data_IF_288427792143
#
_entry.id   IF_288427792143
#
_cell.length_a   1.000
_cell.length_b   1.000
_cell.length_c   1.000
_cell.angle_alpha   90.00
_cell.angle_beta   90.00
_cell.angle_gamma   90.00
#
_symmetry.space_group_name_H-M   'P 1'
#
loop_
_entity.id
_entity.type
_entity.pdbx_description
1 polymer ?
#
# COMPACT_ATOMS: atom_id res chain seq x y z
N UNK A 1 -4.51 0.57 14.62
CA UNK A 1 -4.29 -0.29 15.63
C UNK A 1 -2.73 0.01 16.09
N UNK A 2 -1.57 0.28 15.38
CA UNK A 2 -0.31 0.65 15.70
C UNK A 2 -1.04 2.06 16.96
N UNK A 3 -0.80 2.87 16.32
CA UNK A 3 -1.65 4.72 17.07
C UNK A 3 -2.27 4.44 18.93
N UNK A 4 -3.12 3.62 18.41
CA UNK A 4 -4.03 2.81 20.17
C UNK A 4 -2.87 2.27 21.09
N UNK A 5 -2.06 1.75 20.83
CA UNK A 5 -1.17 0.84 21.72
C UNK A 5 -0.13 2.02 22.03
N UNK A 6 -0.18 2.84 21.22
CA UNK A 6 0.65 3.65 22.45
C UNK A 6 -0.20 4.74 22.80
N UNK A 7 -1.34 5.32 22.30
CA UNK A 7 -2.06 5.87 23.42
C UNK A 7 -2.08 5.26 25.13
N UNK A 8 -2.83 4.02 24.83
CA UNK A 8 -3.01 3.27 25.41
C UNK A 8 -2.05 3.21 26.97
N UNK A 9 -0.86 3.35 26.43
CA UNK A 9 0.41 3.24 27.12
C UNK A 9 0.79 4.21 27.45
N UNK A 10 0.71 5.33 27.30
CA UNK A 10 1.00 6.81 27.23
C UNK A 10 -0.13 7.89 28.28
N UNK A 11 -1.44 7.50 28.04
CA UNK A 11 -2.41 8.23 28.54
C UNK A 11 -3.32 7.16 29.71
N UNK A 12 -3.47 7.64 30.59
CA UNK A 12 -3.62 7.31 32.03
C UNK A 12 -5.28 8.20 31.95
N UNK A 13 -6.68 7.30 32.52
CA UNK A 13 -7.86 7.73 32.78
C UNK A 13 -8.41 8.03 31.43
N UNK A 14 -7.75 7.90 30.15
CA UNK A 14 -8.47 8.17 28.67
C UNK A 14 -9.38 6.78 28.24
N UNK A 15 -10.50 7.23 27.59
CA UNK A 15 -11.59 5.99 27.01
C UNK A 15 -10.65 6.56 25.43
N UNK A 16 -10.42 5.02 25.54
CA UNK A 16 -9.96 4.64 23.99
C UNK A 16 -10.70 3.75 23.02
N UNK A 17 -11.80 4.22 21.90
CA UNK A 17 -12.41 3.80 21.10
C UNK A 17 -11.74 3.67 19.71
N UNK A 18 -11.66 1.79 19.35
CA UNK A 18 -11.75 1.47 17.98
C UNK A 18 -12.98 1.71 17.32
N UNK A 19 -13.09 1.64 16.21
CA UNK A 19 -14.21 1.70 15.40
C UNK A 19 -13.64 1.11 13.88
N UNK A 20 -13.95 -0.39 13.91
CA UNK A 20 -13.15 -1.05 12.16
C UNK A 20 -14.45 -2.22 12.04
N UNK A 21 -14.58 -2.20 11.20
CA UNK A 21 -16.01 -3.12 10.57
C UNK A 21 -15.36 -4.56 10.44
N UNK A 22 -14.08 -4.77 10.10
CA UNK A 22 -13.26 -5.85 9.80
C UNK A 22 -13.06 -6.83 10.96
N UNK A 23 -12.90 -7.74 11.11
CA UNK A 23 -12.86 -9.35 11.84
C UNK A 23 -11.23 -9.71 11.48
N UNK A 24 -11.32 -9.33 10.45
CA UNK A 24 -9.79 -10.24 10.02
C UNK A 24 -8.81 -8.79 10.05
N UNK A 25 -7.59 -9.44 10.57
CA UNK A 25 -6.44 -8.29 9.91
C UNK A 25 -5.36 -8.89 9.05
N UNK A 26 -5.16 -8.27 8.57
CA UNK A 26 -4.18 -9.08 6.95
C UNK A 26 -2.82 -7.82 6.85
N UNK A 27 -2.32 -8.76 7.13
CA UNK A 27 -0.65 -8.49 6.74
C UNK A 27 -0.41 -8.04 5.52
N UNK A 28 -0.45 -7.28 5.09
CA UNK A 28 -0.85 -6.76 3.45
C UNK A 28 0.67 -6.68 3.12
N UNK A 29 1.96 -6.33 3.35
CA UNK A 29 3.00 -6.27 2.95
C UNK A 29 3.42 -7.89 2.65
N UNK A 30 2.56 -8.81 3.21
CA UNK A 30 2.78 -10.36 2.67
C UNK A 30 2.34 -10.31 1.47
N UNK A 31 1.31 -9.53 0.95
CA UNK A 31 0.11 -9.85 -0.27
C UNK A 31 1.25 -10.69 -1.72
N UNK A 32 2.16 -9.87 -1.62
CA UNK A 32 2.86 -10.10 -2.64
C UNK A 32 3.33 -11.72 -2.46
N UNK A 33 4.07 -12.09 -1.22
CA UNK A 33 4.97 -13.33 -1.01
C UNK A 33 3.67 -14.45 -1.06
N UNK A 34 2.15 -14.27 -0.78
CA UNK A 34 1.12 -15.01 -1.24
C UNK A 34 0.87 -15.17 -2.87
N UNK A 35 0.81 -14.17 -3.18
CA UNK A 35 1.07 -14.20 -5.04
C UNK A 35 1.98 -14.45 -5.98
N UNK A 36 3.39 -15.19 -4.98
CA UNK A 36 4.27 -15.49 -5.52
C UNK A 36 4.33 -16.93 -5.18
N UNK A 37 3.87 -17.51 -4.20
CA UNK A 37 4.15 -18.73 -3.75
C UNK A 37 4.86 -18.69 -2.63
N UNK A 38 5.51 -17.71 -2.34
CA UNK A 38 6.47 -17.81 -1.49
C UNK A 38 5.91 -18.21 0.25
N UNK A 39 4.95 -17.70 0.43
CA UNK A 39 4.08 -17.68 1.74
C UNK A 39 2.69 -18.09 1.31
N UNK A 40 2.07 -19.15 2.17
CA UNK A 40 0.75 -19.53 2.60
C UNK A 40 -0.01 -18.13 2.64
N UNK A 41 -1.46 -18.37 2.46
CA UNK A 41 -2.31 -17.51 2.99
C UNK A 41 -2.41 -17.31 4.07
N UNK A 42 -2.27 -18.39 5.37
CA UNK A 42 -2.29 -18.37 6.34
C UNK A 42 -1.31 -17.09 7.13
N UNK A 43 -0.07 -16.92 6.11
CA UNK A 43 0.79 -16.41 6.53
C UNK A 43 0.30 -14.94 6.34
N UNK A 44 -0.92 -13.98 6.40
CA UNK A 44 -0.94 -13.02 5.96
C UNK A 44 -2.43 -12.48 6.65
N UNK A 45 -2.94 -14.24 7.22
CA UNK A 45 -4.29 -13.90 8.04
C UNK A 45 -3.99 -14.05 9.40
N UNK A 46 -4.79 -13.00 10.30
CA UNK A 46 -5.33 -12.95 11.94
C UNK A 46 -6.66 -12.17 12.10
N UNK A 47 -6.84 -12.36 13.47
CA UNK A 47 -7.62 -11.30 13.79
C UNK A 47 -7.74 -10.08 14.19
N UNK A 48 -8.23 -8.92 13.77
CA UNK A 48 -8.23 -7.71 14.48
C UNK A 48 -8.22 -7.80 16.15
N UNK A 49 -8.97 -8.56 16.91
CA UNK A 49 -8.78 -8.71 18.65
C UNK A 49 -7.54 -8.97 19.12
N UNK A 50 -6.79 -10.16 18.11
CA UNK A 50 -5.70 -10.58 18.49
C UNK A 50 -4.40 -9.23 19.00
N UNK A 51 -4.66 -8.02 18.78
CA UNK A 51 -3.76 -6.78 18.83
C UNK A 51 -4.32 -6.35 19.84
N UNK A 52 -5.82 -6.22 20.79
CA UNK A 52 -6.43 -5.12 20.88
C UNK A 52 -5.60 -5.25 22.39
N UNK A 53 -5.35 -4.08 22.94
CA UNK A 53 -4.84 -3.88 23.92
C UNK A 53 -5.70 -3.73 25.10
N UNK A 54 -6.05 -4.40 26.44
CA UNK A 54 -6.95 -4.15 27.09
C UNK A 54 -7.19 -2.47 27.77
N UNK A 55 -8.40 -2.47 27.88
CA UNK A 55 -9.20 -1.02 28.06
C UNK A 55 -9.31 -0.33 27.09
N UNK A 56 -9.17 -1.16 25.73
CA UNK A 56 -9.77 -0.48 24.44
C UNK A 56 -11.30 -0.50 24.27
N UNK A 57 -11.74 -0.34 24.16
CA UNK A 57 -13.30 -0.38 23.52
C UNK A 57 -13.47 -0.68 21.89
N UNK A 58 -13.82 -1.55 21.13
CA UNK A 58 -14.28 -2.00 19.80
C UNK A 58 -15.67 -2.32 19.39
N UNK A 59 -15.74 -0.92 18.23
CA UNK A 59 -16.40 -1.09 17.67
C UNK A 59 -16.66 -1.71 16.58
N UNK A 60 -17.59 -2.48 16.26
CA UNK A 60 -17.14 -3.51 15.27
C UNK A 60 -18.02 -3.20 13.59
N UNK A 61 -17.94 -1.69 13.58
CA UNK A 61 -18.71 -1.55 12.71
C UNK A 61 -17.96 -0.54 11.54
N UNK A 62 -18.41 -0.14 10.39
CA UNK A 62 -18.01 0.84 9.98
C UNK A 62 -18.10 2.35 10.07
N UNK A 63 -17.33 3.12 9.50
CA UNK A 63 -17.59 4.42 9.98
C UNK A 63 -18.56 4.78 8.32
N UNK A 64 -19.21 5.74 8.88
CA UNK A 64 -20.59 5.94 7.77
C UNK A 64 -20.52 8.13 7.51
N UNK A 65 -20.01 8.06 8.24
CA UNK A 65 -19.69 9.97 7.98
C UNK A 65 -19.22 10.64 9.21
N UNK A 66 -18.65 11.21 8.93
CA UNK A 66 -17.37 12.54 9.94
C UNK A 66 -17.68 13.73 9.89
N UNK A 67 -18.18 13.98 11.11
CA UNK A 67 -18.72 15.48 11.43
C UNK A 67 -17.52 16.45 12.28
N UNK A 68 -16.27 16.87 11.70
CA UNK A 68 -15.56 17.49 12.36
C UNK A 68 -15.94 18.51 13.22
N UNK A 69 -16.50 19.37 12.59
CA UNK A 69 -17.45 20.36 13.66
C UNK A 69 -17.90 20.19 14.65
N UNK A 70 -18.57 19.27 14.76
CA UNK A 70 -19.87 18.73 15.92
C UNK A 70 -19.25 17.55 16.83
N UNK A 71 -17.78 17.05 16.53
CA UNK A 71 -16.85 16.20 17.16
C UNK A 71 -17.08 14.95 17.45
N UNK A 72 -17.65 14.81 16.73
CA UNK A 72 -18.29 13.13 16.14
C UNK A 72 -18.33 12.57 14.91
N UNK A 73 -18.78 11.27 14.76
CA UNK A 73 -18.72 10.77 13.92
C UNK A 73 -20.01 9.70 13.60
N UNK A 74 -20.19 8.72 12.68
CA UNK A 74 -21.33 8.37 12.70
C UNK A 74 -21.08 6.67 11.89
N UNK A 75 -21.88 5.99 12.62
CA UNK A 75 -21.12 4.48 12.43
C UNK A 75 -22.15 4.19 11.57
N UNK A 76 -21.78 3.33 10.76
CA UNK A 76 -22.82 2.10 9.42
C UNK A 76 -24.48 2.44 10.29
N UNK A 77 -24.91 1.79 11.78
CA UNK A 77 -26.19 1.76 12.04
C UNK A 77 -26.62 2.71 12.65
N UNK A 78 -26.24 4.21 12.19
CA UNK A 78 -26.64 5.77 12.59
C UNK A 78 -26.28 5.76 14.35
N UNK A 79 -25.24 4.92 14.75
CA UNK A 79 -24.92 5.24 16.08
C UNK A 79 -23.65 6.70 15.80
N UNK A 80 -24.10 7.57 16.86
CA UNK A 80 -23.37 8.57 17.03
C UNK A 80 -22.06 8.14 18.06
N UNK A 81 -20.99 8.39 17.78
CA UNK A 81 -20.00 8.25 18.53
C UNK A 81 -19.12 10.11 18.57
N UNK A 82 -19.00 10.85 20.06
CA UNK A 82 -18.55 11.95 20.14
C UNK A 82 -17.14 11.18 20.75
N UNK A 83 -16.03 12.53 20.36
CA UNK A 83 -14.78 12.32 20.68
C UNK A 83 -14.03 14.25 21.25
N UNK A 84 -13.40 13.88 22.11
CA UNK A 84 -12.74 15.09 21.95
C UNK A 84 -11.00 14.87 21.08
N UNK A 85 -10.71 13.84 20.69
CA UNK A 85 -9.42 13.72 19.89
C UNK A 85 -10.18 12.74 18.87
N UNK A 86 -9.72 13.01 17.87
CA UNK A 86 -10.12 11.92 16.55
C UNK A 86 -8.38 11.31 15.59
N UNK A 87 -8.56 10.38 15.24
CA UNK A 87 -7.11 9.92 14.51
C UNK A 87 -7.50 9.12 13.79
N UNK A 88 -8.07 9.51 12.42
CA UNK A 88 -7.70 8.82 10.94
C UNK A 88 -7.05 8.17 10.57
N UNK A 89 -7.40 5.99 10.27
CA UNK A 89 -6.30 5.16 9.81
C UNK A 89 -6.97 4.57 9.34
N UNK A 90 -8.08 5.06 8.53
CA UNK A 90 -8.83 3.86 7.29
C UNK A 90 -8.30 3.59 6.54
N UNK A 91 -7.18 3.65 6.23
CA UNK A 91 -6.53 3.52 5.01
C UNK A 91 -7.07 3.48 3.58
N UNK A 92 -7.21 3.12 2.55
CA UNK A 92 -7.59 3.12 1.32
C UNK A 92 -8.69 2.34 0.47
N UNK A 93 -8.99 3.02 -0.54
CA UNK A 93 -10.39 1.87 -1.62
C UNK A 93 -9.09 1.50 -2.42
N UNK A 94 -9.68 0.21 -3.17
CA UNK A 94 -9.40 -0.40 -4.12
C UNK A 94 -10.45 0.13 -4.85
N UNK A 95 -10.13 0.36 -5.85
CA UNK A 95 -11.45 1.29 -6.76
C UNK A 95 -11.64 0.51 -8.38
N UNK A 96 -11.78 -0.99 -8.52
CA UNK A 96 -11.45 -1.74 -9.22
C UNK A 96 -12.90 -0.93 -10.74
N UNK A 97 -13.87 -0.41 -9.45
CA UNK A 97 -15.12 -0.51 -10.54
C UNK A 97 -14.47 0.95 -11.56
N UNK A 98 -13.55 1.90 -11.35
CA UNK A 98 -12.94 2.52 -11.95
C UNK A 98 -12.14 1.86 -13.57
N UNK A 99 -12.34 0.83 -13.74
CA UNK A 99 -11.38 0.05 -14.95
C UNK A 99 -12.75 -0.76 -15.58
N UNK A 100 -13.27 -0.66 -16.88
CA UNK A 100 -14.22 -1.05 -17.58
C UNK A 100 -14.28 -2.32 -17.49
N UNK A 101 -15.26 -3.15 -17.24
CA UNK A 101 -15.34 -4.82 -17.72
C UNK A 101 -14.42 -5.46 -17.05
N UNK A 102 -13.98 -4.72 -15.76
CA UNK A 102 -13.13 -5.68 -14.59
C UNK A 102 -13.82 -5.94 -13.56
N UNK A 103 -14.10 -7.19 -13.12
CA UNK A 103 -14.83 -7.92 -12.31
C UNK A 103 -13.57 -8.71 -11.27
N UNK A 104 -13.55 -8.39 -9.82
CA UNK A 104 -12.84 -9.16 -9.08
C UNK A 104 -13.41 -10.42 -8.65
N UNK A 105 -14.33 -11.10 -9.34
CA UNK A 105 -14.81 -12.48 -9.00
C UNK A 105 -13.97 -13.41 -10.05
N UNK A 106 -13.60 -12.82 -11.19
CA UNK A 106 -12.61 -13.38 -12.34
C UNK A 106 -11.14 -13.31 -11.83
N UNK A 107 -10.89 -12.64 -10.78
CA UNK A 107 -8.96 -12.85 -10.45
C UNK A 107 -8.56 -14.68 -10.41
N UNK A 108 -7.90 -14.96 -11.01
CA UNK A 108 -7.18 -16.10 -11.18
C UNK A 108 -7.49 -16.73 -12.20
N UNK A 109 -8.65 -16.38 -13.04
CA UNK A 109 -9.11 -17.26 -14.18
C UNK A 109 -8.65 -16.00 -15.65
N UNK A 110 -8.85 -17.06 -16.22
CA UNK A 110 -8.26 -16.40 -17.82
C UNK A 110 -6.94 -15.19 -17.71
N UNK A 111 -5.94 -15.92 -17.05
CA UNK A 111 -4.89 -15.26 -16.72
C UNK A 111 -4.52 -13.72 -15.95
N UNK A 112 -6.01 -13.35 -15.27
CA UNK A 112 -6.38 -11.74 -14.97
C UNK A 112 -5.51 -12.01 -13.71
N UNK A 113 -4.85 -11.39 -12.83
CA UNK A 113 -4.42 -11.53 -11.47
C UNK A 113 -4.67 -9.96 -10.75
N UNK A 114 -4.47 -10.24 -9.49
CA UNK A 114 -4.44 -8.57 -8.67
C UNK A 114 -3.96 -9.03 -7.19
N UNK A 115 -2.69 -8.45 -6.97
CA UNK A 115 -1.92 -8.89 -5.60
C UNK A 115 -2.95 -8.01 -4.64
N UNK A 116 -3.73 -7.36 -4.70
CA UNK A 116 -3.78 -5.98 -3.83
C UNK A 116 -5.66 -6.35 -3.18
N UNK A 117 -6.06 -7.33 -3.66
CA UNK A 117 -7.82 -6.80 -3.37
C UNK A 117 -7.91 -8.01 -2.06
N UNK A 118 -7.29 -9.14 -1.89
CA UNK A 118 -8.02 -9.77 -0.61
C UNK A 118 -6.69 -10.91 -0.67
N UNK A 119 -6.64 -11.32 0.40
CA UNK A 119 -5.60 -12.62 0.91
C UNK A 119 -5.93 -14.07 -0.45
N UNK A 120 -7.35 -14.35 -0.26
CA UNK A 120 -7.86 -15.45 -1.57
C UNK A 120 -7.28 -15.40 -3.16
N UNK A 121 -7.53 -13.84 -3.09
CA UNK A 121 -7.46 -13.01 -4.41
C UNK A 121 -6.06 -12.96 -4.83
N UNK A 122 -4.77 -12.89 -3.98
CA UNK A 122 -3.68 -12.80 -3.83
C UNK A 122 -3.28 -14.72 -4.64
N UNK A 123 -3.31 -15.27 -3.96
CA UNK A 123 -3.35 -16.89 -3.69
C UNK A 123 -4.25 -17.02 -5.50
N UNK A 124 -5.38 -16.78 -5.75
CA UNK A 124 -5.98 -17.08 -7.19
C UNK A 124 -4.78 -16.07 -7.98
N UNK A 125 -4.56 -15.31 -7.89
CA UNK A 125 -3.19 -14.75 -8.92
C UNK A 125 -2.29 -15.14 -8.85
N UNK A 126 -1.32 -16.07 -7.96
CA UNK A 126 -0.54 -17.19 -7.59
C UNK A 126 -0.74 -18.34 -8.76
N UNK A 127 -2.17 -18.61 -8.35
CA UNK A 127 -2.10 -19.78 -9.87
C UNK A 127 -1.98 -19.02 -11.05
N UNK A 128 -2.51 -18.35 -10.98
CA UNK A 128 -2.56 -17.44 -12.79
C UNK A 128 -1.27 -16.89 -13.21
N UNK A 129 -0.67 -16.54 -12.14
CA UNK A 129 0.67 -16.40 -12.99
C UNK A 129 1.61 -17.36 -12.60
N UNK A 130 1.68 -18.83 -11.97
CA UNK A 130 2.46 -19.87 -11.94
C UNK A 130 2.05 -20.49 -13.69
N UNK A 131 0.59 -20.46 -14.03
CA UNK A 131 0.70 -21.33 -15.16
C UNK A 131 0.76 -20.97 -16.13
N UNK A 132 1.02 -19.31 -15.95
CA UNK A 132 1.47 -18.33 -17.01
C UNK A 132 3.40 -18.79 -16.93
N UNK A 133 3.86 -19.29 -16.09
CA UNK A 133 5.36 -19.24 -16.13
C UNK A 133 5.89 -20.68 -16.34
N UNK A 134 4.46 -21.42 -16.28
CA UNK A 134 4.94 -23.01 -17.25
C UNK A 134 4.61 -22.52 -18.79
N UNK A 135 4.03 -21.87 -18.95
CA UNK A 135 3.55 -21.97 -20.43
C UNK A 135 3.99 -20.45 -21.73
N UNK A 136 4.14 -19.06 -20.96
CA UNK A 136 4.64 -18.22 -21.36
C UNK A 136 3.81 -17.86 -22.22
N UNK A 137 3.84 -16.49 -22.79
CA UNK A 137 3.03 -15.89 -23.75
C UNK A 137 3.07 -14.27 -23.37
N UNK A 138 2.28 -13.41 -23.45
CA UNK A 138 2.59 -12.16 -22.98
C UNK A 138 1.68 -11.79 -21.71
N UNK A 139 3.09 -11.26 -20.57
CA UNK A 139 3.22 -10.93 -19.66
C UNK A 139 2.63 -9.44 -18.80
N UNK A 140 1.44 -8.66 -18.70
CA UNK A 140 1.80 -7.57 -18.95
C UNK A 140 1.24 -7.09 -17.44
N UNK A 141 2.19 -6.20 -16.71
CA UNK A 141 2.53 -5.69 -15.66
C UNK A 141 2.33 -4.22 -15.59
N UNK A 142 1.53 -3.39 -14.45
CA UNK A 142 1.00 -2.00 -14.45
C UNK A 142 1.09 -1.29 -13.22
N UNK A 143 0.48 0.12 -13.18
CA UNK A 143 0.50 0.86 -11.90
C UNK A 143 -1.06 1.70 -12.50
N UNK A 144 -1.38 2.34 -11.39
CA UNK A 144 -2.51 3.02 -11.80
C UNK A 144 -1.84 4.69 -11.69
N UNK A 145 -2.79 5.74 -12.11
CA UNK A 145 -2.59 6.94 -12.33
C UNK A 145 -2.90 7.71 -10.63
N UNK A 146 -3.35 6.92 -10.22
CA UNK A 146 -3.23 7.90 -9.12
C UNK A 146 -2.31 7.22 -7.95
N UNK A 147 -2.34 8.08 -6.51
CA UNK A 147 -1.48 7.76 -6.06
C UNK A 147 -1.84 6.03 -5.10
N UNK A 148 -0.59 5.49 -4.71
CA UNK A 148 -0.79 3.79 -4.00
C UNK A 148 0.00 3.40 -3.30
N UNK A 149 -1.02 2.42 -2.57
CA UNK A 149 0.43 2.05 -1.33
C UNK A 149 1.02 1.10 -1.91
N UNK A 150 2.52 1.26 -1.71
CA UNK A 150 3.49 -0.06 -1.98
C UNK A 150 3.89 0.37 -3.31
N UNK A 151 4.14 1.69 -3.83
CA UNK A 151 4.80 1.91 -4.97
C UNK A 151 5.59 1.10 -5.87
N UNK A 152 6.43 0.01 -5.10
CA UNK A 152 7.23 -1.06 -5.81
C UNK A 152 6.80 -2.15 -5.80
N UNK A 153 4.92 -2.46 -5.76
CA UNK A 153 4.70 -4.17 -5.64
C UNK A 153 4.57 -3.99 -7.38
N UNK A 154 4.35 -3.77 -8.07
CA UNK A 154 3.99 -4.04 -9.47
C UNK A 154 5.82 -4.42 -10.10
N UNK A 155 6.97 -3.62 -9.64
CA UNK A 155 8.27 -3.87 -9.73
C UNK A 155 8.32 -5.39 -9.65
N UNK A 156 8.00 -5.45 -8.36
CA UNK A 156 8.50 -6.57 -7.58
C UNK A 156 7.80 -7.96 -7.93
N UNK A 157 6.61 -7.81 -8.51
CA UNK A 157 5.78 -9.13 -9.06
C UNK A 157 6.21 -8.69 -10.86
N UNK A 158 6.39 -7.91 -11.47
CA UNK A 158 7.14 -8.11 -12.96
C UNK A 158 9.00 -9.16 -12.85
N UNK A 159 9.68 -8.64 -11.75
CA UNK A 159 10.86 -9.45 -11.11
C UNK A 159 10.59 -10.93 -11.02
N UNK A 160 9.82 -11.21 -10.07
CA UNK A 160 9.86 -11.92 -9.66
C UNK A 160 9.09 -13.09 -10.86
N UNK A 161 7.67 -12.44 -11.59
CA UNK A 161 7.72 -13.56 -12.40
C UNK A 161 8.60 -13.71 -13.68
N UNK A 162 9.72 -13.04 -13.91
CA UNK A 162 10.70 -13.14 -14.66
C UNK A 162 11.77 -14.44 -14.33
N UNK A 163 12.01 -14.19 -12.95
CA UNK A 163 12.50 -14.94 -12.46
C UNK A 163 12.02 -16.74 -11.96
N UNK A 164 10.23 -16.87 -11.74
CA UNK A 164 9.98 -18.10 -12.30
C UNK A 164 9.89 -18.38 -13.74
N UNK A 165 9.96 -17.43 -14.50
CA UNK A 165 10.06 -18.15 -15.77
C UNK A 165 11.52 -18.74 -16.53
N UNK A 166 12.53 -17.87 -15.76
CA UNK A 166 14.26 -18.37 -15.77
C UNK A 166 14.09 -19.55 -15.70
N UNK A 167 13.77 -20.12 -13.70
CA UNK A 167 13.53 -21.38 -13.29
C UNK A 167 12.83 -22.38 -13.83
N UNK A 168 12.00 -22.31 -14.77
CA UNK A 168 11.54 -22.97 -15.23
C UNK A 168 11.75 -23.39 -17.06
N UNK A 169 12.42 -22.52 -17.76
CA UNK A 169 13.29 -22.74 -18.85
C UNK A 169 12.36 -22.30 -19.53
N UNK A 170 11.49 -20.96 -19.15
CA UNK A 170 10.56 -21.20 -20.17
C UNK A 170 10.78 -19.28 -20.08
N UNK A 171 11.48 -18.25 -19.95
CA UNK A 171 11.69 -17.16 -20.35
C UNK A 171 12.18 -16.52 -21.77
N UNK A 172 12.15 -17.14 -22.89
CA UNK A 172 12.37 -17.26 -23.64
C UNK A 172 10.99 -17.20 -24.45
N UNK A 173 9.78 -18.02 -23.98
CA UNK A 173 8.83 -18.08 -24.43
C UNK A 173 7.69 -16.78 -23.89
N UNK A 174 8.31 -15.96 -23.16
CA UNK A 174 7.71 -15.05 -22.62
C UNK A 174 7.91 -13.53 -22.82
N UNK A 175 6.61 -12.46 -22.64
CA UNK A 175 6.99 -10.93 -23.46
C UNK A 175 6.77 -10.91 -22.26
N UNK A 176 7.56 -10.07 -21.31
CA UNK A 176 7.04 -9.58 -20.20
C UNK A 176 6.97 -7.61 -20.46
N UNK A 177 6.05 -7.26 -20.41
CA UNK A 177 5.54 -6.02 -20.75
C UNK A 177 5.37 -5.23 -19.18
N UNK A 178 5.78 -4.36 -18.75
CA UNK A 178 5.71 -3.22 -17.83
C UNK A 178 4.79 -1.84 -18.61
N UNK A 179 3.94 -1.52 -18.11
CA UNK A 179 3.49 0.17 -18.74
C UNK A 179 2.91 1.26 -16.78
N UNK A 180 4.03 2.18 -17.17
CA UNK A 180 4.20 2.95 -16.03
C UNK A 180 2.92 4.15 -16.80
N UNK A 181 2.79 4.65 -15.49
CA UNK A 181 1.06 5.66 -15.71
C UNK A 181 1.96 7.09 -16.47
N UNK A 182 3.26 7.02 -16.11
CA UNK A 182 4.16 8.52 -16.23
C UNK A 182 5.09 8.27 -16.80
N UNK A 183 6.49 8.87 -16.81
CA UNK A 183 7.39 8.96 -17.54
C UNK A 183 8.91 8.18 -16.75
N UNK A 184 8.61 7.40 -15.33
CA UNK A 184 9.38 6.89 -14.82
C UNK A 184 8.96 5.80 -14.02
N UNK A 185 9.27 4.68 -13.80
CA UNK A 185 9.26 3.24 -13.39
C UNK A 185 8.77 3.83 -11.68
N UNK A 186 9.58 4.64 -11.06
CA UNK A 186 9.55 4.84 -9.73
C UNK A 186 9.71 6.41 -9.77
N UNK A 187 9.45 7.00 -8.37
CA UNK A 187 9.46 8.31 -8.22
C UNK A 187 10.58 9.01 -7.60
N UNK A 188 11.60 8.14 -7.19
CA UNK A 188 12.90 8.30 -6.46
C UNK A 188 13.71 8.19 -7.69
N UNK A 189 14.90 9.13 -8.43
CA UNK A 189 14.93 9.38 -9.35
C UNK A 189 16.34 7.87 -9.84
N UNK A 190 17.03 7.78 -8.46
CA UNK A 190 18.49 7.00 -8.44
C UNK A 190 17.38 5.24 -8.23
N UNK A 191 16.40 5.50 -7.89
CA UNK A 191 15.70 3.92 -7.84
C UNK A 191 14.99 3.47 -9.36
N UNK A 192 14.54 4.79 -9.87
CA UNK A 192 13.88 4.59 -10.80
C UNK A 192 15.09 4.09 -12.22
N UNK A 193 16.37 4.83 -11.99
CA UNK A 193 17.48 4.08 -12.54
C UNK A 193 17.95 2.98 -13.08
N UNK A 194 17.66 2.40 -11.27
CA UNK A 194 18.07 1.18 -11.10
C UNK A 194 17.32 -0.09 -11.64
N UNK A 195 15.87 0.52 -11.11
CA UNK A 195 15.04 -0.43 -12.12
C UNK A 195 14.75 -0.24 -13.38
N UNK A 196 15.31 0.10 -14.49
CA UNK A 196 15.51 0.68 -15.46
C UNK A 196 16.67 -0.57 -16.25
N UNK A 197 17.50 0.26 -15.48
CA UNK A 197 18.93 -0.83 -16.51
C UNK A 197 18.63 -2.71 -15.77
N UNK A 198 17.66 -2.81 -14.67
CA UNK A 198 17.46 -4.23 -14.28
C UNK A 198 16.39 -4.80 -15.28
N UNK A 199 15.69 -3.92 -15.70
CA UNK A 199 14.39 -4.26 -16.78
C UNK A 199 15.25 -4.39 -18.07
N UNK A 200 15.67 -3.62 -18.42
CA UNK A 200 17.08 -3.78 -19.64
C UNK A 200 17.30 -4.68 -19.81
N UNK A 201 18.43 -5.00 -18.61
CA UNK A 201 19.49 -6.59 -18.41
C UNK A 201 18.17 -8.07 -18.46
N UNK A 202 17.00 -7.74 -17.93
CA UNK A 202 16.19 -8.78 -18.20
C UNK A 202 15.01 -9.07 -19.47
N UNK A 203 15.19 -8.11 -20.37
CA UNK A 203 14.50 -7.97 -21.34
C UNK A 203 12.94 -7.96 -20.91
N UNK A 204 12.58 -6.79 -20.07
CA UNK A 204 11.37 -6.39 -19.73
C UNK A 204 11.09 -5.41 -20.75
N UNK A 205 9.76 -5.35 -21.38
CA UNK A 205 9.46 -4.00 -22.34
C UNK A 205 8.87 -3.34 -21.49
N UNK A 206 9.16 -2.04 -21.59
CA UNK A 206 8.68 -0.75 -21.16
C UNK A 206 7.89 0.19 -21.74
N UNK A 207 6.54 0.55 -21.09
CA UNK A 207 5.81 1.66 -22.11
C UNK A 207 5.61 2.57 -20.64
N UNK A 208 5.38 3.84 -21.43
CA UNK A 208 5.62 4.89 -20.43
C UNK A 208 4.32 5.38 -20.88
N UNK A 209 3.77 6.64 -19.56
CA UNK A 209 2.46 6.89 -19.97
C UNK A 209 0.96 6.40 -20.32
N UNK A 210 0.82 4.95 -19.84
CA UNK A 210 -0.13 4.06 -20.18
C UNK A 210 -0.71 3.89 -18.90
N UNK A 211 -2.32 3.94 -19.10
CA UNK A 211 -3.28 4.35 -17.65
C UNK A 211 -3.95 3.02 -18.16
N UNK A 212 -4.34 1.65 -18.26
CA UNK A 212 -5.41 0.78 -17.74
C UNK A 212 -6.95 1.76 -17.40
N UNK A 213 -7.32 1.28 -19.08
CA UNK A 213 -8.91 2.28 -18.83
C UNK A 213 -9.95 1.01 -18.59
N UNK A 214 -9.22 -0.13 -19.69
CA UNK A 214 -10.64 -1.30 -19.80
C UNK A 214 -9.95 -2.52 -19.62
N UNK A 215 -10.65 -3.67 -19.73
CA UNK A 215 -9.90 -5.05 -19.81
C UNK A 215 -11.05 -5.77 -20.05
N UNK A 216 -11.14 -6.82 -20.88
CA UNK A 216 -11.80 -7.94 -21.40
C UNK A 216 -11.11 -9.46 -20.96
N UNK A 217 -11.41 -9.88 -19.37
CA UNK A 217 -10.96 -10.99 -19.13
C UNK A 217 -11.03 -12.49 -20.16
N UNK A 218 -12.35 -12.43 -20.83
CA UNK A 218 -13.03 -13.03 -21.92
C UNK A 218 -11.90 -13.02 -23.35
N UNK A 219 -12.02 -11.79 -23.63
CA UNK A 219 -10.74 -12.09 -24.77
C UNK A 219 -9.52 -11.94 -24.45
N UNK A 220 -9.41 -11.71 -23.28
CA UNK A 220 -7.67 -11.35 -22.60
C UNK A 220 -7.25 -10.35 -23.33
N UNK A 221 -7.88 -9.47 -23.35
CA UNK A 221 -7.62 -8.17 -23.87
C UNK A 221 -8.14 -6.76 -22.92
N UNK A 222 -6.48 -5.89 -22.65
CA UNK A 222 -6.47 -4.68 -21.77
C UNK A 222 -6.45 -3.70 -22.83
N UNK A 223 -7.64 -2.51 -22.31
CA UNK A 223 -6.87 -1.16 -23.48
C UNK A 223 -6.52 -0.10 -22.41
N UNK A 224 -5.48 0.45 -22.98
CA UNK A 224 -4.52 1.25 -22.07
C UNK A 224 -5.09 3.41 -22.77
N UNK A 225 -5.25 3.70 -21.95
CA UNK A 225 -5.15 5.49 -22.82
C UNK A 225 -3.61 5.40 -22.39
N UNK A 226 -3.66 6.63 -23.41
CA UNK A 226 -1.91 7.11 -23.93
C UNK A 226 -2.64 8.88 -24.06
N UNK A 227 -1.40 9.16 -24.11
CA UNK A 227 -1.15 10.88 -24.79
C UNK A 227 -1.85 11.17 -26.14
N UNK A 228 -1.62 9.99 -26.96
CA UNK A 228 -1.66 9.52 -28.28
C UNK A 228 -2.88 8.88 -28.67
N UNK A 229 -4.04 8.44 -27.82
CA UNK A 229 -4.98 7.58 -28.20
C UNK A 229 -4.62 6.13 -27.09
N UNK A 230 -6.34 5.33 -27.32
CA UNK A 230 -5.88 4.38 -26.51
C UNK A 230 -5.72 3.23 -27.82
N UNK A 231 -4.62 2.32 -26.72
CA UNK A 231 -3.60 1.44 -27.32
C UNK A 231 -4.50 -0.11 -26.36
N UNK A 232 -5.03 -1.07 -27.43
CA UNK A 232 -4.94 -2.60 -26.93
C UNK A 232 -3.61 -3.57 -26.76
N UNK A 233 -3.79 -4.06 -25.56
CA UNK A 233 -2.74 -4.51 -25.85
C UNK A 233 -3.36 -6.64 -25.16
N UNK A 234 -3.03 -7.29 -25.87
CA UNK A 234 -3.23 -8.89 -25.77
C UNK A 234 -2.31 -9.26 -24.64
N UNK A 235 -3.01 -10.18 -23.71
CA UNK A 235 -2.32 -10.84 -22.42
C UNK A 235 -2.69 -12.13 -22.16
N UNK A 236 -2.00 -13.15 -21.78
CA UNK A 236 -1.66 -14.60 -21.74
C UNK A 236 -1.66 -14.44 -19.80
N UNK A 237 -0.99 -13.20 -19.25
CA UNK A 237 -1.09 -13.15 -17.68
C UNK A 237 -1.32 -11.14 -17.55
N UNK A 238 -2.33 -10.99 -16.68
CA UNK A 238 -2.18 -9.46 -16.35
C UNK A 238 -2.59 -9.23 -14.61
N UNK A 239 -1.25 -8.57 -14.19
CA UNK A 239 -1.21 -8.40 -13.19
C UNK A 239 -1.99 -6.89 -12.80
N UNK A 240 -3.16 -6.41 -12.63
CA UNK A 240 -4.20 -5.53 -12.67
C UNK A 240 -3.82 -4.63 -10.84
N UNK A 241 -3.53 -3.79 -11.13
CA UNK A 241 -3.57 -2.72 -9.65
C UNK A 241 -4.51 -1.33 -10.12
N UNK A 242 -5.44 -1.37 -9.47
CA UNK A 242 -6.70 -0.67 -9.69
C UNK A 242 -6.47 0.82 -9.07
N UNK A 243 -6.99 2.00 -9.44
CA UNK A 243 -7.02 3.22 -8.93
C UNK A 243 -7.48 3.10 -7.21
N UNK A 244 -6.48 3.86 -6.35
CA UNK A 244 -6.80 4.05 -5.16
C UNK A 244 -6.78 5.24 -4.32
N UNK A 245 -7.90 5.54 -3.65
CA UNK A 245 -8.76 7.01 -3.14
C UNK A 245 -8.70 6.61 -1.87
N UNK A 246 -9.00 7.66 -1.07
CA UNK A 246 -9.44 7.26 0.25
C UNK A 246 -11.13 6.66 0.42
N UNK A 247 -11.29 6.22 1.72
CA UNK A 247 -12.33 5.50 1.85
C UNK A 247 -14.09 6.37 1.67
N UNK A 248 -14.93 6.28 0.96
CA UNK A 248 -16.16 7.18 0.59
C UNK A 248 -16.17 8.32 1.70
N UNK A 249 -16.43 7.14 3.13
CA UNK A 249 -16.80 8.29 4.42
C UNK A 249 -15.65 9.66 4.23
N UNK A 250 -14.55 9.50 4.12
CA UNK A 250 -13.60 10.56 4.27
C UNK A 250 -13.51 11.41 2.75
N UNK A 251 -13.62 11.24 2.11
CA UNK A 251 -13.80 11.49 0.42
C UNK A 251 -15.26 12.57 0.45
N UNK A 252 -16.10 12.13 1.34
CA UNK A 252 -17.72 12.51 1.26
C UNK A 252 -17.28 14.06 2.83
N UNK A 253 -16.18 14.17 3.08
CA UNK A 253 -16.27 14.71 4.08
C UNK A 253 -16.08 15.93 3.96
N UNK A 254 -15.60 16.90 5.00
CA UNK A 254 -14.63 18.11 5.11
C UNK A 254 -13.16 17.67 5.21
N UNK A 255 -12.91 16.63 6.22
CA UNK A 255 -11.77 16.10 6.17
C UNK A 255 -10.30 15.88 5.12
N UNK A 256 -11.05 16.13 3.96
CA UNK A 256 -10.13 15.64 2.29
C UNK A 256 -9.47 17.07 2.46
N UNK A 257 -8.32 17.37 1.53
CA UNK A 257 -7.63 17.89 0.50
C UNK A 257 -8.88 18.60 -0.34
N UNK A 258 -9.16 20.06 0.12
CA UNK A 258 -10.48 20.45 -0.98
C UNK A 258 -9.85 20.99 -2.27
N UNK A 259 -8.03 21.02 -2.42
CA UNK A 259 -7.39 21.40 -3.61
C UNK A 259 -6.33 20.81 -3.65
N UNK A 260 -5.44 21.39 -4.94
CA UNK A 260 -3.93 20.52 -4.87
C UNK A 260 -4.21 19.16 -5.72
N UNK A 261 -3.42 18.73 -5.54
CA UNK A 261 -2.56 17.10 -6.26
C UNK A 261 -3.89 15.96 -5.28
N UNK A 262 -4.01 16.30 -4.00
CA UNK A 262 -4.44 15.29 -3.36
C UNK A 262 -6.52 15.03 -2.81
N UNK A 263 -6.71 16.38 -3.62
CA UNK A 263 -7.92 16.73 -3.34
C UNK A 263 -9.11 15.61 -4.22
N UNK A 264 -8.79 15.23 -5.66
CA UNK A 264 -9.59 14.37 -6.74
C UNK A 264 -9.41 12.83 -5.78
N UNK A 265 -8.32 12.21 -5.07
CA UNK A 265 -8.35 10.99 -4.43
C UNK A 265 -9.37 10.93 -3.27
N UNK A 266 -9.13 12.06 -2.35
CA UNK A 266 -10.07 12.49 -1.32
C UNK A 266 -9.23 12.25 -0.32
N UNK A 267 -7.75 12.21 -0.24
CA UNK A 267 -6.80 12.11 1.08
C UNK A 267 -7.44 13.34 2.10
N UNK A 268 -6.70 12.56 3.12
CA UNK A 268 -7.26 13.70 4.47
C UNK A 268 -6.14 14.61 4.57
N UNK A 269 -6.52 15.77 4.60
CA UNK A 269 -5.70 17.29 5.24
C UNK A 269 -4.79 17.10 6.50
N UNK A 270 -4.09 16.68 5.85
CA UNK A 270 -2.89 16.87 6.61
C UNK A 270 -1.63 17.72 7.06
N UNK A 271 -1.38 18.29 7.84
CA UNK A 271 0.38 18.66 7.83
C UNK A 271 1.20 17.57 7.38
N UNK A 272 2.46 17.50 6.88
CA UNK A 272 3.28 16.56 6.44
C UNK A 272 4.35 15.85 7.54
N UNK A 273 4.12 17.08 8.18
CA UNK A 273 5.06 16.86 9.30
C UNK A 273 4.95 16.09 10.80
N UNK A 274 4.08 16.75 11.12
CA UNK A 274 2.97 16.82 12.31
C UNK A 274 1.75 15.59 12.18
N UNK A 275 1.54 15.64 11.06
CA UNK A 275 0.28 14.63 10.59
C UNK A 275 -1.10 14.67 11.22
N UNK A 276 -1.05 16.32 11.85
CA UNK A 276 -2.40 17.02 12.60
C UNK A 276 -3.09 17.05 11.12
N UNK A 277 -4.34 17.68 11.26
CA UNK A 277 -5.58 18.16 10.16
C UNK A 277 -5.60 20.17 10.18
N UNK A 278 -5.20 20.20 9.04
CA UNK A 278 -4.47 21.57 8.88
C UNK A 278 -5.81 22.68 9.46
N UNK A 279 -7.08 22.41 9.54
CA UNK A 279 -8.24 22.76 9.82
C UNK A 279 -8.56 22.30 10.98
N UNK A 280 -8.72 21.16 11.78
CA UNK A 280 -9.41 21.02 12.19
C UNK A 280 -7.90 20.56 13.73
N UNK A 281 -7.46 21.13 14.94
CA UNK A 281 -6.81 20.94 15.83
C UNK A 281 -6.71 19.59 16.49
N UNK A 282 -7.84 19.44 16.82
CA UNK A 282 -7.83 18.11 17.30
C UNK A 282 -7.77 16.43 16.55
N UNK A 283 -7.74 16.51 15.34
CA UNK A 283 -7.62 15.43 14.47
C UNK A 283 -6.43 15.22 13.49
N UNK A 284 -6.28 14.07 14.22
CA UNK A 284 -5.13 13.56 13.19
C UNK A 284 -5.09 12.71 11.72
N UNK A 285 -4.51 11.89 10.79
CA UNK A 285 -4.47 11.05 9.83
C UNK A 285 -3.23 10.59 9.64
N UNK A 286 -2.65 8.94 10.04
CA UNK A 286 -2.16 8.26 9.70
C UNK A 286 -1.98 7.30 8.39
N UNK A 287 -1.28 6.65 8.04
CA UNK A 287 -0.93 5.66 6.96
C UNK A 287 -1.43 5.86 5.69
N UNK A 288 -2.12 5.26 4.91
CA UNK A 288 -2.65 5.05 3.73
C UNK A 288 -3.49 6.36 3.16
N UNK A 289 -4.67 6.58 4.17
CA UNK A 289 -5.60 7.80 4.02
C UNK A 289 -5.29 9.29 4.22
N UNK A 290 -3.66 9.39 5.01
CA UNK A 290 -3.55 10.54 4.92
C UNK A 290 -2.69 10.85 3.67
N UNK A 291 -3.31 12.67 3.27
CA UNK A 291 -2.50 13.39 2.27
C UNK A 291 -0.94 14.13 2.45
N UNK A 292 -0.41 12.86 2.39
CA UNK A 292 0.95 13.05 2.24
C UNK A 292 1.85 12.90 1.04
N UNK A 293 3.12 13.62 0.33
CA UNK A 293 4.00 13.40 -0.52
C UNK A 293 4.23 12.17 -0.76
N UNK A 294 4.64 11.05 0.65
CA UNK A 294 5.02 9.82 0.56
C UNK A 294 4.92 9.06 2.41
N UNK A 295 4.44 7.91 1.94
CA UNK A 295 3.91 7.35 3.33
C UNK A 295 3.07 6.05 3.28
N UNK A 296 2.52 5.58 2.38
CA UNK A 296 1.72 4.61 1.62
C UNK A 296 2.68 3.41 1.95
N UNK A 297 3.08 3.14 2.71
CA UNK A 297 3.94 2.07 3.51
C UNK A 297 3.76 1.65 5.19
N UNK A 298 3.66 0.38 5.71
CA UNK A 298 3.50 0.15 6.89
C UNK A 298 4.90 0.78 7.21
N UNK A 299 6.01 0.33 6.80
CA UNK A 299 7.22 1.42 7.34
C UNK A 299 6.72 2.70 7.65
N UNK A 300 6.33 3.28 7.21
CA UNK A 300 6.29 4.74 7.01
C UNK A 300 5.00 4.98 8.21
N UNK A 301 4.23 4.02 8.03
CA UNK A 301 3.06 4.23 9.66
C UNK A 301 4.15 4.18 10.72
N UNK A 302 5.39 3.25 10.94
CA UNK A 302 5.90 3.20 11.87
C UNK A 302 6.48 4.82 12.50
N UNK A 303 7.10 5.17 11.58
CA UNK A 303 7.57 6.70 12.38
C UNK A 303 6.89 7.77 12.58
N UNK A 304 5.46 7.66 11.55
CA UNK A 304 4.16 8.59 11.36
C UNK A 304 3.46 8.42 12.94
N UNK A 305 3.28 7.07 13.64
CA UNK A 305 2.39 7.29 14.76
C UNK A 305 3.45 7.74 15.71
N UNK A 306 4.83 7.80 16.11
CA UNK A 306 4.80 7.98 17.26
C UNK A 306 5.01 9.66 17.27
N UNK A 307 5.29 10.29 15.89
CA UNK A 307 5.43 11.86 15.63
C UNK A 307 3.75 12.04 16.17
N UNK A 308 2.52 12.09 15.56
CA UNK A 308 1.50 12.46 15.72
C UNK A 308 0.94 11.68 17.10
N UNK A 309 1.44 10.93 17.84
CA UNK A 309 1.22 10.33 19.28
C UNK A 309 1.47 11.68 19.81
N UNK A 310 2.31 11.92 19.78
CA UNK A 310 3.57 13.31 20.20
C UNK A 310 2.73 14.03 20.23
N UNK A 311 2.35 15.02 19.42
CA UNK A 311 1.55 16.12 19.02
C UNK A 311 0.22 16.31 19.15
N UNK A 312 -0.04 14.75 19.60
CA UNK A 312 -1.42 15.04 20.14
C UNK A 312 -1.48 14.69 22.00
N UNK A 313 -0.58 14.43 22.01
CA UNK A 313 -0.51 14.33 23.98
C UNK A 313 -0.32 15.89 24.27
N UNK A 314 0.86 16.47 23.47
CA UNK A 314 1.45 17.57 23.66
C UNK A 314 -0.15 19.00 23.21
N UNK A 315 -1.13 18.44 22.54
CA UNK A 315 -2.34 19.30 22.39
C UNK A 315 -3.04 19.27 23.72
N UNK A 316 -2.85 17.70 23.88
CA UNK A 316 -3.67 17.69 25.40
C UNK A 316 -3.56 18.55 26.37
N UNK A 317 -2.02 18.29 26.47
CA UNK A 317 -1.00 19.45 28.03
C UNK A 317 -1.25 20.63 27.63
N UNK A 318 -1.98 21.01 26.73
CA UNK A 318 -1.40 22.65 26.10
C UNK A 318 -0.61 23.26 25.35
N UNK A 319 0.39 22.36 25.56
CA UNK A 319 1.85 22.59 25.10
C UNK A 319 2.25 22.17 23.20
N UNK A 320 3.39 22.92 23.13
CA UNK A 320 3.70 22.12 21.35
C UNK A 320 4.94 21.08 21.77
N UNK A 321 5.03 20.25 20.84
CA UNK A 321 5.80 19.03 19.88
C UNK A 321 6.69 19.30 18.93
N UNK A 322 7.69 19.22 19.03
CA UNK A 322 8.90 19.34 18.29
C UNK A 322 9.40 17.74 17.59
N UNK A 323 8.23 16.86 17.82
CA UNK A 323 8.71 15.45 16.61
C UNK A 323 8.22 16.07 15.14
N UNK A 324 9.09 15.40 14.24
CA UNK A 324 8.83 15.62 12.76
C UNK A 324 8.93 14.37 12.28
N UNK A 325 8.19 14.49 11.28
CA UNK A 325 8.09 13.18 10.29
C UNK A 325 8.80 14.05 9.21
N UNK A 326 9.94 13.24 8.59
CA UNK A 326 10.50 13.83 7.42
C UNK A 326 10.30 12.50 6.04
N UNK A 327 9.54 12.08 5.97
CA UNK A 327 8.67 11.34 4.98
C UNK A 327 9.31 10.02 5.13
N UNK A 328 9.96 9.17 5.76
CA UNK A 328 10.67 7.72 5.72
C UNK A 328 9.72 7.10 5.03
N UNK A 329 9.92 6.42 4.17
CA UNK A 329 9.56 5.29 3.19
C UNK A 329 10.62 4.11 2.93
N UNK A 330 10.05 2.78 3.41
CA UNK A 330 10.72 1.48 3.00
C UNK A 330 9.87 0.68 2.02
N UNK A 331 10.19 0.24 0.87
CA UNK A 331 9.92 -0.66 -0.15
C UNK A 331 11.37 -1.43 -0.76
N UNK A 332 10.62 -2.82 0.31
CA UNK A 332 12.02 -3.89 -0.11
C UNK A 332 11.76 -4.41 -1.24
N UNK A 333 12.34 -4.41 -2.35
CA UNK A 333 12.35 -4.49 -3.65
C UNK A 333 12.64 -5.94 -4.46
N UNK A 334 11.22 -7.01 -4.31
CA UNK A 334 12.27 -8.74 -4.31
C UNK A 334 12.57 -7.98 -5.75
N UNK A 335 13.56 -8.79 -6.11
CA UNK A 335 14.54 -8.95 -7.68
C UNK A 335 14.42 -10.00 -8.32
N UNK A 336 14.91 -11.57 -7.70
CA UNK A 336 14.44 -12.46 -7.36
C UNK A 336 14.14 -13.37 -6.55
N UNK A 337 13.97 -14.71 -6.49
CA UNK A 337 13.80 -15.52 -5.37
C UNK A 337 15.40 -15.68 -4.48
N UNK A 338 15.28 -15.35 -3.33
CA UNK A 338 16.66 -15.31 -2.50
C UNK A 338 17.36 -13.84 -2.70
N UNK A 339 17.11 -13.08 -3.59
CA UNK A 339 17.45 -11.56 -3.71
C UNK A 339 16.12 -10.05 -3.08
N UNK A 340 17.05 -9.36 -2.91
CA UNK A 340 16.25 -8.04 -2.97
C UNK A 340 16.82 -7.02 -2.71
N UNK A 341 16.19 -5.86 -3.24
CA UNK A 341 17.03 -4.49 -2.57
C UNK A 341 16.00 -4.15 -1.47
N UNK A 342 17.07 -3.51 -0.14
CA UNK A 342 16.00 -2.62 0.61
C UNK A 342 16.34 -1.32 0.28
N UNK A 343 15.11 -0.69 -0.72
CA UNK A 343 14.91 0.60 -1.04
C UNK A 343 14.58 1.23 -0.01
N UNK A 344 15.09 2.81 0.78
CA UNK A 344 14.44 3.35 2.05
C UNK A 344 14.81 4.96 1.49
N UNK A 345 13.90 5.70 1.78
CA UNK A 345 13.99 7.34 0.85
C UNK A 345 13.52 8.50 1.84
N UNK A 346 13.36 9.30 1.74
CA UNK A 346 12.38 10.53 2.13
C UNK A 346 11.55 11.21 1.52
N UNK A 347 11.22 12.70 1.81
CA UNK A 347 10.74 13.36 1.27
C UNK A 347 10.96 14.02 0.12
N UNK A 348 12.85 13.87 0.38
CA UNK A 348 13.73 14.98 -0.87
C UNK A 348 13.95 14.05 -1.48
N UNK A 349 13.61 12.85 -2.27
CA UNK A 349 14.44 11.56 -2.87
C UNK A 349 15.52 10.73 -2.04
N UNK A 350 16.19 11.46 -1.20
CA UNK A 350 17.54 10.82 -0.37
C UNK A 350 17.04 9.67 -0.12
N UNK A 351 18.44 8.78 -0.38
CA UNK A 351 18.40 7.42 0.35
C UNK A 351 18.86 7.37 1.39
N UNK A 352 17.85 6.80 2.48
CA UNK A 352 18.00 6.85 4.07
C UNK A 352 18.38 5.61 4.12
N UNK A 353 19.43 4.61 4.33
CA UNK A 353 18.77 3.24 4.80
C UNK A 353 19.04 2.86 5.82
N UNK A 354 18.21 1.84 7.23
CA UNK A 354 18.43 1.87 7.83
C UNK A 354 19.52 1.32 8.48
N UNK A 355 20.26 0.54 8.11
CA UNK A 355 21.08 -0.36 8.08
C UNK A 355 22.89 0.39 7.31
N UNK A 356 23.43 1.68 7.79
CA UNK A 356 24.42 1.96 6.14
C UNK A 356 25.39 1.75 6.64
N UNK A 357 26.20 1.26 5.61
CA UNK A 357 27.81 0.61 5.45
C UNK A 357 27.54 -1.16 5.80
N UNK A 358 26.21 -1.18 6.09
CA UNK A 358 25.94 -2.89 5.73
C UNK A 358 25.11 -3.62 5.01
N UNK A 359 23.87 -2.50 4.31
CA UNK A 359 23.40 -3.13 3.84
C UNK A 359 23.36 -1.83 2.67
N UNK A 360 23.38 -2.61 1.18
CA UNK A 360 23.49 -1.18 0.24
C UNK A 360 22.48 -0.89 -0.56
N UNK A 361 21.63 0.03 -0.51
CA UNK A 361 20.25 -0.21 -0.69
C UNK A 361 19.68 -0.43 -1.78
N UNK A 362 20.20 -0.22 -3.32
CA UNK A 362 20.41 -0.23 -4.50
C UNK A 362 20.86 -1.97 -5.06
N UNK A 363 21.66 -2.78 -4.19
CA UNK A 363 22.41 -3.97 -4.79
C UNK A 363 21.12 -4.78 -4.52
N UNK A 364 20.99 -6.13 -5.27
CA UNK A 364 20.34 -7.56 -4.84
C UNK A 364 21.10 -8.38 -3.58
N UNK A 365 20.31 -8.19 -2.80
CA UNK A 365 21.28 -8.81 -1.77
C UNK A 365 20.36 -10.31 -0.77
N UNK A 366 21.30 -10.99 -0.48
CA UNK A 366 20.34 -12.02 0.13
C UNK A 366 20.14 -11.44 1.17
N UNK A 367 20.58 -10.58 2.41
CA UNK A 367 20.13 -10.23 3.73
C UNK A 367 18.94 -9.74 3.70
N UNK A 368 18.09 -8.24 2.12
CA UNK A 368 17.55 -8.31 2.14
C UNK A 368 16.30 -8.62 2.10
N UNK A 369 16.43 -10.11 0.93
CA UNK A 369 15.43 -10.83 1.29
C UNK A 369 14.74 -11.57 2.45
N UNK A 370 15.71 -12.23 3.46
CA UNK A 370 15.91 -12.42 4.22
C UNK A 370 14.68 -11.62 5.18
N UNK A 371 15.44 -10.30 5.15
CA UNK A 371 14.80 -8.88 6.66
C UNK A 371 13.02 -9.13 5.65
N UNK A 372 12.88 -9.20 4.26
CA UNK A 372 11.65 -9.00 3.61
C UNK A 372 11.09 -10.24 4.15
N UNK A 373 11.39 -11.60 4.14
CA UNK A 373 10.56 -12.80 4.14
C UNK A 373 10.48 -13.46 5.70
N UNK A 374 11.22 -12.88 6.56
CA UNK A 374 11.23 -13.41 7.55
C UNK A 374 11.14 -12.44 8.48
N UNK A 375 12.12 -11.29 8.70
CA UNK A 375 12.17 -10.72 9.94
C UNK A 375 10.95 -9.09 10.02
N UNK A 376 10.42 -9.04 8.83
CA UNK A 376 9.44 -7.88 8.45
C UNK A 376 8.06 -8.46 9.51
N UNK A 377 7.57 -9.74 9.59
CA UNK A 377 6.41 -9.71 9.72
C UNK A 377 6.26 -9.90 11.32
N UNK A 378 7.37 -10.26 12.14
CA UNK A 378 7.87 -10.13 13.38
C UNK A 378 7.70 -9.17 13.99
N UNK A 379 8.22 -8.24 13.31
CA UNK A 379 8.43 -6.39 13.44
C UNK A 379 7.20 -5.67 13.62
N UNK A 380 6.48 -6.10 12.41
CA UNK A 380 4.87 -5.77 12.28
C UNK A 380 4.13 -6.24 13.33
N UNK A 381 4.06 -7.22 13.71
CA UNK A 381 3.82 -7.92 15.38
C UNK A 381 3.81 -7.13 16.07
N UNK A 382 5.24 -7.01 16.53
CA UNK A 382 5.78 -6.00 17.76
C UNK A 382 5.50 -4.77 17.42
N UNK A 383 5.08 -3.59 16.29
CA UNK A 383 4.48 -2.70 15.71
C UNK A 383 3.21 -2.64 16.51
N UNK A 384 2.39 -3.37 16.07
CA UNK A 384 0.64 -3.59 16.59
C UNK A 384 0.56 -4.02 18.18
N UNK A 385 1.45 -4.08 18.34
CA UNK A 385 1.60 -3.77 20.30
C UNK A 385 2.34 -3.28 21.28
N UNK A 386 2.59 -1.90 20.44
CA UNK A 386 3.36 -1.06 20.81
C UNK A 386 4.57 -1.36 21.00
N UNK A 387 5.38 -2.17 20.61
CA UNK A 387 6.59 -2.51 21.39
C UNK A 387 7.76 -2.39 20.51
N UNK A 388 7.93 -1.84 19.44
CA UNK A 388 9.16 -0.92 18.18
C UNK A 388 8.39 0.04 17.46
#
# INVERSE_FOLDING_TARGET
MLFRSHLAARLDGASITLIDARKEHFYQPGFTLVASGIKPLSYVVSTTREYLPGGVELIEEAVAEFDPEGNKLVTASGKPVPYDFLVVATGLKLDYAAIAGMDVEQIGNNGLGSIYHSPAKAEATWRAMSNFADNGGVGVFLRPDTEMKCAGAPLKYTFVTDDYLRRRGNRGKAELVYNANNKVLFSVPIVHEKVRMLFEDRGVKMNYERVLQSIDPGRKLAVFRTPVGPVELQYDFINVIPPMRAPDPVRNSPLRWMEGAWANDGWIEVDRHNLRHKRFANIFAVGDVAGVPKGKTAASVKWQVPVAVDHLLATIEGKESTAHYGGYTSCPLITRLGQAMLVEFDYRDNLVPSFPGVIAPLEELWISWVMKTMALKPTYISMLRGRA
#
